data_IF_929851172294
#
_entry.id   IF_929851172294
#
_cell.length_a   1.000
_cell.length_b   1.000
_cell.length_c   1.000
_cell.angle_alpha   90.00
_cell.angle_beta   90.00
_cell.angle_gamma   90.00
#
_symmetry.space_group_name_H-M   'P 1'
#
loop_
_entity.id
_entity.type
_entity.pdbx_description
1 polymer ?
#
# COMPACT_ATOMS: atom_id res chain seq x y z
N UNK A 1 13.89 -17.86 -9.62
CA UNK A 1 14.13 -17.05 -8.12
C UNK A 1 13.48 -15.71 -8.50
N UNK A 2 12.32 -15.79 -7.86
CA UNK A 2 12.10 -13.92 -8.15
C UNK A 2 12.87 -13.00 -6.85
N UNK A 3 13.20 -11.89 -8.08
CA UNK A 3 14.01 -10.91 -7.46
C UNK A 3 13.77 -10.10 -6.69
N UNK A 4 14.14 -9.25 -5.67
CA UNK A 4 13.60 -7.79 -4.85
C UNK A 4 12.88 -7.52 -5.67
N UNK A 5 13.63 -7.22 -6.89
CA UNK A 5 12.69 -6.11 -8.17
C UNK A 5 11.43 -6.39 -8.10
N UNK A 6 11.04 -7.36 -8.54
CA UNK A 6 9.50 -8.42 -8.38
C UNK A 6 8.84 -8.23 -7.37
N UNK A 7 9.12 -8.25 -5.66
CA UNK A 7 8.32 -8.04 -4.60
C UNK A 7 8.26 -6.33 -4.68
N UNK A 8 9.19 -5.59 -4.73
CA UNK A 8 8.72 -4.20 -5.01
C UNK A 8 7.97 -3.14 -6.39
N UNK A 9 7.69 -4.32 -6.73
CA UNK A 9 6.52 -4.03 -8.39
C UNK A 9 5.38 -4.72 -7.90
N UNK A 10 5.81 -5.68 -7.15
CA UNK A 10 4.11 -6.02 -6.49
C UNK A 10 2.92 -5.49 -5.59
N UNK A 11 4.47 -4.65 -4.74
CA UNK A 11 4.01 -3.92 -3.79
C UNK A 11 3.42 -2.36 -4.51
N UNK A 12 3.74 -2.24 -5.65
CA UNK A 12 3.82 -0.90 -6.21
C UNK A 12 3.87 0.28 -5.61
N UNK A 13 5.10 0.36 -5.06
CA UNK A 13 5.69 1.34 -4.04
C UNK A 13 5.48 2.50 -5.16
N UNK A 14 5.80 2.59 -6.14
CA UNK A 14 5.37 3.79 -6.95
C UNK A 14 4.41 4.49 -6.31
N UNK A 15 3.07 3.72 -6.67
CA UNK A 15 1.60 4.30 -6.15
C UNK A 15 1.67 4.79 -5.15
N UNK A 16 2.09 4.23 -3.82
CA UNK A 16 2.15 4.52 -2.63
C UNK A 16 3.03 6.45 -2.41
N UNK A 17 3.69 6.70 -3.35
CA UNK A 17 4.40 7.78 -3.34
C UNK A 17 3.60 8.68 -3.45
N UNK A 18 1.89 8.24 -4.35
CA UNK A 18 1.30 9.73 -4.34
C UNK A 18 -0.06 9.86 -3.32
N UNK A 19 -0.02 8.59 -2.21
CA UNK A 19 -0.47 9.22 -0.27
C UNK A 19 0.61 9.77 0.33
N UNK A 20 1.55 9.74 0.03
CA UNK A 20 2.71 10.35 0.85
C UNK A 20 1.96 12.27 1.33
N UNK A 21 1.89 13.03 0.11
CA UNK A 21 1.46 14.35 0.46
C UNK A 21 0.37 14.23 0.98
N UNK A 22 -0.39 13.60 0.78
CA UNK A 22 -2.10 13.61 1.70
C UNK A 22 -1.59 13.44 3.06
N UNK A 23 -0.31 12.28 3.59
CA UNK A 23 -0.50 11.88 4.61
C UNK A 23 0.29 12.71 5.87
N UNK A 24 1.02 13.64 4.98
CA UNK A 24 1.89 14.68 5.42
C UNK A 24 1.12 15.90 5.86
N UNK A 25 0.81 16.42 4.54
CA UNK A 25 -0.64 17.13 4.84
C UNK A 25 -1.31 17.23 6.21
N UNK A 26 -1.72 16.00 6.14
CA UNK A 26 -2.58 15.69 7.71
C UNK A 26 -1.69 15.74 8.69
N UNK A 27 -0.29 15.22 9.07
CA UNK A 27 0.31 15.25 9.72
C UNK A 27 0.84 17.20 10.13
N UNK A 28 0.92 17.74 9.44
CA UNK A 28 1.05 18.83 9.45
C UNK A 28 -0.23 20.04 9.85
N UNK A 29 -1.65 19.31 9.78
CA UNK A 29 -2.99 20.35 10.00
C UNK A 29 -2.59 19.64 11.97
N UNK A 30 -2.14 18.38 11.97
CA UNK A 30 -2.33 17.82 13.56
C UNK A 30 -1.52 18.70 14.50
N UNK A 31 -0.16 18.57 13.76
CA UNK A 31 0.86 19.19 14.47
C UNK A 31 0.34 20.55 14.83
N UNK A 32 -0.32 21.49 13.94
CA UNK A 32 -0.80 23.17 14.02
C UNK A 32 -1.80 22.73 14.93
N UNK A 33 -2.60 22.29 15.07
CA UNK A 33 -4.40 21.99 16.19
C UNK A 33 -3.44 21.58 17.47
N UNK A 34 -2.69 20.85 17.52
CA UNK A 34 -2.42 19.94 18.82
C UNK A 34 -1.06 20.90 19.08
N UNK A 35 -0.17 21.88 19.11
CA UNK A 35 0.93 22.45 19.03
C UNK A 35 2.05 22.21 19.15
N UNK A 36 2.30 20.37 18.80
CA UNK A 36 3.55 19.74 18.76
C UNK A 36 4.39 20.07 17.78
N UNK A 37 5.81 19.98 18.18
CA UNK A 37 7.15 19.78 17.62
C UNK A 37 7.00 18.65 16.40
N UNK A 38 7.79 19.08 15.57
CA UNK A 38 8.08 18.27 14.45
C UNK A 38 9.51 16.97 15.34
N UNK A 39 8.46 15.51 14.99
CA UNK A 39 9.19 14.42 15.68
C UNK A 39 9.87 13.92 14.68
N UNK A 40 10.91 13.24 14.51
CA UNK A 40 11.84 12.73 13.59
C UNK A 40 10.71 10.83 13.78
N UNK A 41 10.57 10.20 14.45
CA UNK A 41 10.18 9.08 15.17
C UNK A 41 8.72 8.65 14.34
N UNK A 42 8.10 10.12 14.88
CA UNK A 42 6.71 9.95 14.57
C UNK A 42 6.40 9.75 12.61
N UNK A 43 7.28 10.96 12.40
CA UNK A 43 7.45 10.84 10.59
C UNK A 43 7.81 9.71 9.98
N UNK A 44 8.50 8.67 10.46
CA UNK A 44 8.99 7.47 10.00
C UNK A 44 8.17 6.54 10.66
N UNK A 45 7.63 6.17 11.59
CA UNK A 45 6.39 5.51 11.85
C UNK A 45 4.93 5.85 11.24
N UNK A 46 4.89 6.91 10.41
CA UNK A 46 3.93 7.39 10.24
C UNK A 46 3.74 7.10 8.95
N UNK A 47 5.19 7.63 7.79
CA UNK A 47 5.49 6.46 6.77
C UNK A 47 5.24 5.60 6.67
N UNK A 48 6.05 4.60 7.41
CA UNK A 48 5.81 2.97 7.81
C UNK A 48 4.43 2.43 7.47
N UNK A 49 4.03 3.22 8.32
CA UNK A 49 2.29 3.05 8.68
C UNK A 49 1.61 3.07 7.37
N UNK A 50 1.76 4.26 6.91
CA UNK A 50 1.05 4.51 5.67
C UNK A 50 1.31 3.41 4.22
N UNK A 51 2.39 3.22 3.99
CA UNK A 51 3.08 1.91 3.10
C UNK A 51 2.71 0.63 3.14
N UNK A 52 2.45 0.42 4.87
CA UNK A 52 2.37 -1.00 4.81
C UNK A 52 1.01 -1.23 5.21
N UNK A 53 -0.22 0.06 5.47
CA UNK A 53 -1.40 -0.28 5.26
C UNK A 53 -2.05 -0.47 3.86
N UNK A 54 -1.18 -0.13 2.91
CA UNK A 54 -1.78 0.39 1.54
C UNK A 54 -1.33 -0.65 1.04
N UNK A 55 -0.38 -1.25 1.32
CA UNK A 55 0.26 -2.65 0.62
C UNK A 55 -0.82 -3.75 1.55
N UNK A 56 -1.09 -4.05 2.70
CA UNK A 56 -1.44 -4.49 3.29
C UNK A 56 -3.19 -4.92 2.77
N UNK A 57 -3.76 -3.59 2.22
CA UNK A 57 -5.44 -3.52 1.73
C UNK A 57 -5.02 -4.02 0.43
N UNK A 58 -4.50 -3.99 -0.42
CA UNK A 58 -4.41 -4.05 -1.65
C UNK A 58 -3.88 -5.46 -1.64
N UNK A 59 -3.03 -6.46 -0.54
CA UNK A 59 -3.09 -8.00 -0.98
C UNK A 59 -4.52 -8.36 -0.37
N UNK A 60 -4.68 -8.15 0.79
CA UNK A 60 -6.06 -8.19 1.47
C UNK A 60 -7.09 -8.30 -0.05
N UNK A 61 -7.06 -7.23 -0.44
CA UNK A 61 -8.58 -7.50 -1.89
C UNK A 61 -8.39 -8.02 -2.44
N UNK A 62 -6.88 -8.29 -3.16
CA UNK A 62 -6.38 -9.69 -3.95
C UNK A 62 -6.92 -10.49 -3.69
N UNK A 63 -7.32 -11.05 -1.90
CA UNK A 63 -7.25 -12.54 -1.54
C UNK A 63 -8.85 -13.08 -1.12
N UNK A 64 -9.55 -11.30 -0.98
CA UNK A 64 -10.68 -11.98 -0.75
C UNK A 64 -11.37 -11.80 -2.08
N UNK A 65 -10.89 -11.38 -2.93
CA UNK A 65 -11.85 -11.04 -3.93
C UNK A 65 -11.36 -11.62 -5.18
N UNK A 66 -10.09 -13.15 -4.89
CA UNK A 66 -9.90 -13.85 -6.19
C UNK A 66 -10.84 -14.86 -7.25
N UNK A 67 -12.13 -15.05 -5.97
CA UNK A 67 -13.21 -15.84 -6.62
C UNK A 67 -14.14 -14.50 -7.94
N UNK A 68 -13.90 -13.43 -7.60
CA UNK A 68 -14.69 -12.72 -7.75
C UNK A 68 -14.10 -12.34 -9.10
N UNK A 69 -12.49 -12.11 -9.20
CA UNK A 69 -11.48 -11.81 -10.11
C UNK A 69 -11.46 -12.78 -11.23
N UNK A 70 -11.59 -14.36 -10.85
CA UNK A 70 -11.51 -15.47 -11.51
C UNK A 70 -13.27 -15.74 -12.69
N UNK A 71 -14.06 -14.55 -12.26
CA UNK A 71 -15.46 -14.71 -12.80
C UNK A 71 -15.29 -13.18 -14.04
N UNK A 72 -14.48 -12.24 -14.01
CA UNK A 72 -14.15 -11.48 -14.73
C UNK A 72 -13.68 -11.19 -15.55
N UNK A 73 -13.98 -11.32 -16.96
CA UNK A 73 -12.51 -11.63 -18.02
C UNK A 73 -11.63 -10.23 -18.71
N UNK A 74 -11.95 -9.35 -17.13
CA UNK A 74 -10.66 -8.63 -17.42
C UNK A 74 -9.68 -8.36 -16.31
N UNK A 75 -10.52 -8.97 -15.55
CA UNK A 75 -8.97 -9.45 -14.33
C UNK A 75 -9.07 -11.16 -13.67
N UNK A 76 -9.57 -12.10 -15.12
CA UNK A 76 -9.06 -13.31 -14.99
C UNK A 76 -7.27 -13.30 -14.86
N UNK A 77 -6.71 -12.33 -15.69
CA UNK A 77 -5.55 -12.62 -15.78
C UNK A 77 -4.30 -12.45 -14.45
N UNK A 78 -5.29 -12.31 -13.21
CA UNK A 78 -4.53 -11.54 -12.14
C UNK A 78 -3.49 -12.53 -11.53
N UNK A 79 -2.22 -12.06 -10.63
CA UNK A 79 -1.33 -13.62 -10.01
C UNK A 79 -2.17 -14.43 -9.15
N UNK A 80 -3.44 -13.97 -8.53
CA UNK A 80 -3.90 -14.52 -7.10
C UNK A 80 -4.92 -15.63 -8.39
N UNK A 81 -5.76 -15.04 -9.27
CA UNK A 81 -6.84 -16.25 -9.54
C UNK A 81 -5.73 -17.07 -10.87
N UNK A 82 -4.50 -16.37 -11.42
CA UNK A 82 -3.58 -17.16 -12.00
C UNK A 82 -3.11 -18.33 -11.93
N UNK A 83 -2.55 -18.24 -10.57
CA UNK A 83 -1.84 -19.31 -9.50
C UNK A 83 -0.40 -18.85 -9.54
N UNK A 84 0.00 -17.79 -10.09
CA UNK A 84 1.32 -17.62 -9.91
C UNK A 84 2.03 -17.43 -8.61
N UNK A 85 1.06 -17.12 -7.59
CA UNK A 85 1.27 -16.46 -5.86
C UNK A 85 0.30 -17.61 -5.38
N UNK A 86 0.70 -18.13 -4.13
CA UNK A 86 -0.33 -18.76 -3.69
C UNK A 86 -0.73 -17.69 -2.21
#
# INVERSE_FOLDING_TARGET
MATTKDFLNFVRFEHSIFALPFIYAGMLIAMRAENFDFDALKFILLTIAAISARSTAMALNRIIDANIDALNLRTADRHIPSGIIK
#
